data_IF_002188939234
#
_entry.id   IF_002188939234
#
_cell.length_a   1.000
_cell.length_b   1.000
_cell.length_c   1.000
_cell.angle_alpha   90.00
_cell.angle_beta   90.00
_cell.angle_gamma   90.00
#
_symmetry.space_group_name_H-M   'P 1'
#
loop_
_entity.id
_entity.type
_entity.pdbx_description
1 polymer ?
#
# COMPACT_ATOMS: atom_id res chain seq x y z
N UNK A 1 1.87 -4.75 -11.81
CA UNK A 1 2.67 -5.22 -11.23
C UNK A 1 2.02 -5.67 -9.84
N UNK A 2 2.65 -7.04 -9.48
CA UNK A 2 2.80 -7.37 -7.96
C UNK A 2 2.43 -7.08 -6.98
N UNK A 3 1.31 -7.03 -6.07
CA UNK A 3 1.74 -6.20 -4.88
C UNK A 3 3.07 -6.12 -4.00
N UNK A 4 3.63 -7.46 -4.12
CA UNK A 4 5.10 -8.02 -3.69
C UNK A 4 6.39 -7.16 -4.05
N UNK A 5 6.12 -6.61 -5.84
CA UNK A 5 6.94 -6.65 -6.18
C UNK A 5 6.46 -5.37 -5.78
N UNK A 6 5.61 -4.43 -5.89
CA UNK A 6 5.37 -2.96 -5.61
C UNK A 6 5.72 -2.60 -4.48
N UNK A 7 5.61 -3.44 -3.32
CA UNK A 7 6.15 -2.96 -1.94
C UNK A 7 7.56 -3.06 -2.54
N UNK A 8 8.21 -3.75 -2.69
CA UNK A 8 9.87 -3.86 -2.60
C UNK A 8 10.36 -2.50 -3.53
N UNK A 9 9.61 -1.95 -4.09
CA UNK A 9 10.24 -0.76 -4.97
C UNK A 9 9.95 0.55 -4.15
N UNK A 10 8.51 0.21 -4.01
CA UNK A 10 8.06 1.64 -3.35
C UNK A 10 8.69 1.54 -1.74
N UNK A 11 9.24 0.58 -1.15
CA UNK A 11 10.20 0.73 0.39
C UNK A 11 11.56 0.78 -0.21
N UNK A 12 11.88 0.86 -1.60
CA UNK A 12 13.31 1.23 -1.99
C UNK A 12 13.84 2.75 -1.83
N UNK A 13 12.18 3.30 -2.69
CA UNK A 13 11.71 4.84 -2.91
C UNK A 13 11.51 5.54 -2.10
N UNK A 14 11.18 5.23 -0.94
CA UNK A 14 10.61 5.69 0.30
C UNK A 14 11.95 6.05 1.04
N UNK A 15 12.79 4.68 1.60
CA UNK A 15 14.36 4.96 1.77
C UNK A 15 15.17 6.12 1.73
N UNK A 16 15.28 6.42 0.13
CA UNK A 16 15.67 7.62 -0.65
C UNK A 16 15.25 8.94 -0.29
N UNK A 17 14.14 8.92 -0.40
CA UNK A 17 13.39 10.13 0.29
C UNK A 17 13.03 9.95 1.68
N UNK A 18 13.98 9.53 2.39
CA UNK A 18 14.47 10.01 3.53
C UNK A 18 13.24 9.41 4.94
N UNK A 19 12.85 8.31 4.58
CA UNK A 19 11.39 7.85 5.39
C UNK A 19 12.14 7.30 6.51
N UNK A 20 12.11 7.33 7.75
CA UNK A 20 12.34 6.37 8.77
C UNK A 20 12.23 5.11 8.97
N UNK A 21 13.23 4.22 9.49
CA UNK A 21 13.12 2.75 9.75
C UNK A 21 11.67 2.41 10.20
N UNK A 22 11.04 3.01 11.33
CA UNK A 22 10.21 3.16 11.91
C UNK A 22 8.97 3.21 11.14
N UNK A 23 8.76 4.38 10.18
CA UNK A 23 8.08 4.35 9.35
C UNK A 23 7.61 3.27 7.98
N UNK A 24 9.01 2.88 8.05
CA UNK A 24 9.00 1.74 7.08
C UNK A 24 9.12 0.64 7.44
N UNK A 25 9.00 -0.15 8.21
CA UNK A 25 8.62 -1.35 9.10
C UNK A 25 6.81 -1.04 9.59
N UNK A 26 6.71 0.34 9.66
CA UNK A 26 4.84 0.00 9.78
C UNK A 26 4.53 0.61 8.88
N UNK A 27 4.76 0.68 7.55
CA UNK A 27 4.29 0.80 6.02
C UNK A 27 4.60 -1.13 5.08
N UNK A 28 5.30 -1.64 5.93
CA UNK A 28 5.84 -3.39 5.68
C UNK A 28 4.90 -4.11 6.22
N UNK A 29 4.83 -3.92 7.61
CA UNK A 29 3.16 -4.60 8.11
C UNK A 29 1.31 -4.03 7.26
N UNK A 30 1.71 -2.57 6.78
CA UNK A 30 0.34 -2.77 5.82
C UNK A 30 0.42 -2.99 5.00
N UNK A 31 2.00 -3.57 4.06
CA UNK A 31 1.64 -3.86 2.74
C UNK A 31 1.84 -5.49 2.80
N UNK A 32 2.11 -6.09 4.17
CA UNK A 32 1.80 -7.51 4.07
C UNK A 32 0.23 -7.98 4.56
N UNK A 33 -0.57 -7.02 4.99
CA UNK A 33 -1.99 -7.26 5.65
C UNK A 33 -2.62 -7.10 3.87
N UNK A 34 -2.06 -6.00 3.16
CA UNK A 34 -2.99 -6.12 1.79
C UNK A 34 -2.72 -7.32 1.08
N UNK A 35 -1.18 -7.81 0.97
CA UNK A 35 -0.76 -8.40 0.22
C UNK A 35 -1.73 -10.21 0.42
N UNK A 36 -1.83 -10.75 1.54
CA UNK A 36 -2.64 -11.23 2.66
C UNK A 36 -3.76 -11.70 1.69
N UNK A 37 -4.43 -10.01 2.01
CA UNK A 37 -6.02 -10.09 1.51
C UNK A 37 -6.12 -10.20 0.25
N UNK A 38 -5.50 -9.79 -0.62
CA UNK A 38 -5.82 -9.93 -1.73
C UNK A 38 -5.45 -10.70 -2.69
N UNK A 39 -4.04 -11.71 -2.10
CA UNK A 39 -3.48 -12.84 -2.67
C UNK A 39 -2.48 -12.53 -3.56
N UNK A 40 -1.55 -11.67 -2.88
CA UNK A 40 -0.49 -11.09 -3.60
C UNK A 40 -0.73 -10.87 -5.43
N UNK A 41 -2.14 -10.18 -5.72
CA UNK A 41 -2.38 -9.96 -7.11
C UNK A 41 -1.74 -8.77 -7.63
N UNK A 42 -2.19 -8.29 -8.93
CA UNK A 42 -1.44 -7.42 -9.59
C UNK A 42 -2.03 -6.29 -9.06
N UNK A 43 -1.31 -4.95 -8.77
CA UNK A 43 -1.99 -3.37 -7.84
C UNK A 43 -3.06 -2.93 -9.06
N UNK A 44 -2.70 -3.33 -10.47
CA UNK A 44 -3.37 -2.38 -11.40
C UNK A 44 -4.80 -3.55 -11.64
N UNK A 45 -5.08 -4.53 -10.55
CA UNK A 45 -6.44 -4.94 -10.86
C UNK A 45 -7.30 -4.81 -9.76
N UNK A 46 -6.85 -3.87 -8.88
CA UNK A 46 -7.46 -3.73 -7.72
C UNK A 46 -8.01 -1.83 -7.75
N UNK A 47 -9.63 -2.57 -7.41
CA UNK A 47 -10.49 -1.06 -7.78
C UNK A 47 -10.60 -0.43 -6.80
N UNK A 48 -11.32 0.90 -6.65
CA UNK A 48 -11.61 1.63 -5.22
C UNK A 48 -12.70 0.82 -4.74
N UNK A 49 -13.76 0.18 -5.39
CA UNK A 49 -14.43 -1.15 -4.35
C UNK A 49 -13.53 -2.22 -3.83
N UNK A 50 -12.65 -2.91 -4.25
CA UNK A 50 -11.87 -3.50 -3.75
C UNK A 50 -11.01 -2.91 -2.63
N UNK A 51 -10.76 -2.17 -2.86
CA UNK A 51 -9.92 -1.04 -1.92
C UNK A 51 -10.91 -0.93 -0.50
N UNK A 52 -12.14 -0.27 -0.54
CA UNK A 52 -13.19 0.09 0.10
C UNK A 52 -13.72 -1.60 1.14
N UNK A 53 -13.66 -2.33 0.51
CA UNK A 53 -14.82 -3.90 0.78
C UNK A 53 -13.28 -4.64 1.91
N UNK A 54 -12.13 -4.06 1.41
CA UNK A 54 -10.89 -4.28 2.43
C UNK A 54 -10.53 -3.08 3.75
N UNK A 55 -11.11 -2.02 3.37
CA UNK A 55 -11.77 -1.31 4.92
C UNK A 55 -12.45 -1.25 5.35
N UNK A 56 -13.59 -1.58 5.18
CA UNK A 56 -14.31 -2.51 5.74
C UNK A 56 -14.28 -3.09 6.88
N UNK A 57 -14.35 -4.36 6.19
CA UNK A 57 -13.62 -5.42 7.16
C UNK A 57 -12.47 -4.99 8.05
N UNK A 58 -11.39 -4.35 7.65
CA UNK A 58 -10.65 -3.75 8.62
C UNK A 58 -11.13 -2.89 9.57
N UNK A 59 -12.59 -2.16 9.30
CA UNK A 59 -12.91 -1.42 10.39
C UNK A 59 -13.47 -2.01 11.25
N UNK A 60 -14.00 -3.29 11.35
CA UNK A 60 -14.84 -3.75 12.31
C UNK A 60 -14.05 -4.45 13.67
N UNK A 61 -12.66 -4.18 13.57
CA UNK A 61 -11.49 -4.61 14.55
C UNK A 61 -10.50 -3.51 14.70
N UNK A 62 -10.34 -2.50 14.31
CA UNK A 62 -9.38 -1.54 14.45
C UNK A 62 -9.61 -0.24 14.69
N UNK A 63 -9.11 0.08 16.06
CA UNK A 63 -9.44 1.45 16.58
C UNK A 63 -9.15 2.99 15.62
N UNK A 64 -9.97 3.84 15.58
CA UNK A 64 -9.79 4.48 14.17
C UNK A 64 -8.46 5.46 13.62
N UNK A 65 -7.22 4.94 14.71
CA UNK A 65 -6.14 5.79 14.53
C UNK A 65 -5.39 4.65 13.66
N UNK A 66 -5.61 3.29 14.05
CA UNK A 66 -5.13 2.38 13.23
C UNK A 66 -5.29 2.16 11.71
N UNK A 67 -6.89 2.07 11.70
CA UNK A 67 -7.26 2.52 10.02
C UNK A 67 -7.11 3.78 9.49
N UNK A 68 -6.69 4.60 10.29
CA UNK A 68 -6.08 5.87 9.32
C UNK A 68 -5.28 5.55 8.83
N UNK A 69 -4.25 5.30 9.60
CA UNK A 69 -2.92 4.26 9.28
C UNK A 69 -3.16 3.69 8.08
N UNK A 70 -4.02 3.17 7.55
CA UNK A 70 -3.90 1.41 6.76
C UNK A 70 -4.35 2.26 5.75
N UNK A 71 -5.38 3.54 5.69
CA UNK A 71 -5.64 4.20 4.42
C UNK A 71 -4.81 4.94 4.10
N UNK A 72 -3.60 5.62 5.09
CA UNK A 72 -2.51 6.88 4.51
C UNK A 72 -1.35 6.14 3.73
N UNK A 73 -1.24 4.45 4.38
CA UNK A 73 -0.50 3.62 3.48
C UNK A 73 -1.38 3.26 2.78
N UNK A 74 -2.73 2.99 1.93
CA UNK A 74 -3.10 2.50 0.90
C UNK A 74 -3.14 3.84 0.04
N UNK A 75 -3.09 4.43 0.08
CA UNK A 75 -3.15 5.77 -0.60
C UNK A 75 -1.80 6.37 -0.89
N UNK A 76 -0.81 6.57 -0.07
CA UNK A 76 0.84 6.51 -0.73
C UNK A 76 1.56 5.43 -1.42
N UNK A 77 0.88 4.17 -1.10
CA UNK A 77 1.37 2.52 -2.19
C UNK A 77 0.60 3.23 -3.64
N UNK A 78 -0.86 3.11 -3.73
CA UNK A 78 -1.07 3.62 -4.94
C UNK A 78 -0.94 4.45 -6.12
N UNK A 79 -0.56 5.66 -5.00
CA UNK A 79 -0.10 7.19 -5.88
C UNK A 79 1.07 7.05 -6.19
N UNK A 80 1.89 5.99 -5.45
CA UNK A 80 3.37 6.29 -6.17
C UNK A 80 3.37 5.06 -6.80
N UNK A 81 2.69 4.16 -6.95
CA UNK A 81 2.21 3.26 -8.38
C UNK A 81 2.09 3.96 -9.70
N UNK A 82 0.94 4.45 -9.27
CA UNK A 82 0.68 5.24 -10.75
C UNK A 82 1.73 6.11 -11.32
N UNK A 83 1.99 6.84 -10.59
CA UNK A 83 3.10 8.12 -10.85
C UNK A 83 4.64 7.44 -11.47
N UNK A 84 4.78 6.56 -10.97
CA UNK A 84 5.71 5.68 -11.52
C UNK A 84 5.58 4.94 -12.88
N UNK A 85 4.30 4.65 -13.30
CA UNK A 85 3.86 4.30 -14.40
C UNK A 85 4.15 5.22 -15.39
N UNK A 86 3.37 6.22 -15.08
CA UNK A 86 3.42 7.23 -15.71
C UNK A 86 4.77 8.68 -16.28
N UNK A 87 5.95 7.94 -15.60
CA UNK A 87 6.86 8.53 -15.77
C UNK A 87 7.54 7.26 -16.76
N UNK A 88 6.93 6.03 -16.80
CA UNK A 88 7.62 4.86 -17.57
C UNK A 88 7.12 5.17 -19.25
N UNK A 89 5.88 5.71 -18.96
CA UNK A 89 5.01 5.89 -20.70
C UNK A 89 5.37 7.12 -21.06
N UNK A 90 6.56 7.93 -20.75
CA UNK A 90 6.42 9.43 -20.94
C UNK A 90 7.70 9.16 -21.72
#
# INVERSE_FOLDING_TARGET
MLLSKAWKLYESDKRIEGFSPHTLKTYRLQSKLLIQFFNDVNIESLTTDHLKGYLAKSSEHLKPSSLAHRIRFIKSIFRWSHDLRMAILS
#
